data_IF_545091522992
#
_entry.id   IF_545091522992
#
_cell.length_a   1.000
_cell.length_b   1.000
_cell.length_c   1.000
_cell.angle_alpha   90.00
_cell.angle_beta   90.00
_cell.angle_gamma   90.00
#
_symmetry.space_group_name_H-M   'P 1'
#
loop_
_entity.id
_entity.type
_entity.pdbx_description
1 polymer ?
#
# COMPACT_ATOMS: atom_id res chain seq x y z
N UNK A 1 -6.44 2.36 -20.54
CA UNK A 1 -6.61 3.58 -20.22
C UNK A 1 -5.38 4.34 -20.81
N UNK A 2 -5.28 5.80 -20.61
CA UNK A 2 -4.11 6.29 -20.82
C UNK A 2 -3.07 6.68 -19.96
N UNK A 3 -2.14 6.86 -19.54
CA UNK A 3 -1.26 6.89 -18.05
C UNK A 3 -0.18 7.83 -18.34
N UNK A 4 -0.18 9.17 -17.71
CA UNK A 4 1.42 9.58 -17.70
C UNK A 4 1.73 9.18 -16.52
N UNK A 5 3.11 8.70 -16.36
CA UNK A 5 3.52 8.47 -15.17
C UNK A 5 5.16 9.55 -15.53
N UNK A 6 5.65 10.62 -14.37
CA UNK A 6 6.29 11.77 -14.54
C UNK A 6 7.58 10.72 -13.34
N UNK A 7 8.65 10.58 -13.82
CA UNK A 7 9.62 10.31 -13.15
C UNK A 7 10.09 8.66 -13.42
N UNK A 8 11.00 8.43 -14.24
CA UNK A 8 11.62 7.17 -14.41
C UNK A 8 12.35 6.51 -13.79
N UNK A 9 12.35 6.68 -12.47
CA UNK A 9 12.99 6.27 -11.22
C UNK A 9 12.96 4.78 -10.75
N UNK A 10 13.21 4.19 -10.07
CA UNK A 10 13.00 2.87 -9.90
C UNK A 10 11.01 2.13 -9.60
N UNK A 11 10.69 3.49 -9.21
CA UNK A 11 8.90 3.19 -8.40
C UNK A 11 8.02 3.62 -9.93
N UNK A 12 8.20 4.53 -10.73
CA UNK A 12 8.10 4.93 -11.89
C UNK A 12 8.62 3.77 -13.22
N UNK A 13 9.41 3.25 -13.09
CA UNK A 13 10.32 2.08 -14.03
C UNK A 13 9.15 0.83 -13.81
N UNK A 14 8.98 0.39 -12.90
CA UNK A 14 8.34 -0.58 -12.58
C UNK A 14 7.23 -0.55 -12.70
N UNK A 15 6.52 0.66 -12.17
CA UNK A 15 5.16 0.79 -12.39
C UNK A 15 5.00 1.26 -14.50
N UNK A 16 5.32 1.67 -14.74
CA UNK A 16 5.05 1.56 -16.17
C UNK A 16 5.26 0.13 -17.13
N UNK A 17 6.34 -0.69 -16.66
CA UNK A 17 6.44 -1.69 -16.77
C UNK A 17 4.95 -2.41 -16.84
N UNK A 18 4.87 -2.22 -15.28
CA UNK A 18 3.10 -3.64 -14.99
C UNK A 18 1.99 -2.93 -15.57
N UNK A 19 1.89 -1.55 -15.64
CA UNK A 19 0.63 -0.76 -16.54
C UNK A 19 0.59 -1.10 -17.54
N UNK A 20 1.63 -1.69 -18.69
CA UNK A 20 1.95 -1.08 -20.01
C UNK A 20 1.40 -2.69 -20.78
N UNK A 21 1.10 -3.39 -20.03
CA UNK A 21 0.07 -4.80 -20.29
C UNK A 21 -0.88 -4.17 -20.73
N UNK A 22 -1.98 -3.55 -20.38
CA UNK A 22 -3.17 -3.23 -20.36
C UNK A 22 -3.69 -1.60 -20.33
N UNK A 23 -2.67 -1.12 -20.48
CA UNK A 23 -2.72 0.21 -20.78
C UNK A 23 -1.48 1.23 -21.76
N UNK A 24 -2.30 2.16 -22.02
CA UNK A 24 -0.91 3.32 -23.05
C UNK A 24 -0.14 4.18 -21.94
N UNK A 25 0.98 4.07 -21.49
CA UNK A 25 1.83 4.56 -20.97
C UNK A 25 2.69 5.60 -21.73
N UNK A 26 2.66 6.69 -20.87
CA UNK A 26 3.52 8.13 -21.77
C UNK A 26 4.40 8.16 -20.27
N UNK A 27 5.54 7.84 -19.96
CA UNK A 27 6.64 8.30 -19.14
C UNK A 27 7.18 9.64 -19.59
N UNK A 28 6.95 10.20 -18.36
CA UNK A 28 8.26 11.54 -18.43
C UNK A 28 9.29 11.08 -17.84
N UNK A 29 10.69 11.28 -17.91
CA UNK A 29 11.87 11.56 -17.02
C UNK A 29 12.68 12.61 -17.73
N UNK A 30 13.68 13.50 -17.10
CA UNK A 30 14.32 14.18 -17.28
C UNK A 30 15.56 13.84 -17.91
N UNK A 31 16.12 13.00 -16.94
CA UNK A 31 17.46 12.10 -17.45
C UNK A 31 17.07 11.15 -18.60
N UNK A 32 18.14 11.22 -19.79
CA UNK A 32 18.25 10.38 -21.22
C UNK A 32 18.01 8.83 -20.91
N UNK A 33 19.19 8.53 -19.89
CA UNK A 33 19.81 7.20 -19.49
C UNK A 33 18.77 6.58 -19.28
N UNK A 34 17.93 6.95 -18.05
CA UNK A 34 17.03 6.08 -17.20
C UNK A 34 15.68 5.78 -18.32
N UNK A 35 15.17 6.96 -19.28
CA UNK A 35 14.38 6.51 -19.96
C UNK A 35 14.85 5.55 -21.56
N UNK A 36 15.99 5.56 -21.45
CA UNK A 36 16.83 4.11 -22.38
C UNK A 36 16.15 2.87 -22.48
N UNK A 37 16.19 2.40 -21.02
CA UNK A 37 15.78 1.16 -20.67
C UNK A 37 14.55 0.18 -20.60
N UNK A 38 13.48 1.72 -20.97
CA UNK A 38 12.31 1.55 -21.60
C UNK A 38 11.79 1.51 -22.92
N UNK A 39 12.84 2.47 -23.08
CA UNK A 39 12.50 2.43 -24.73
C UNK A 39 12.78 1.19 -26.10
N UNK A 40 11.39 1.09 -26.36
CA UNK A 40 11.56 -0.24 -27.37
C UNK A 40 10.26 -1.18 -26.53
N UNK A 41 10.04 -1.07 -25.40
CA UNK A 41 8.66 -1.39 -24.87
C UNK A 41 7.35 -1.67 -25.52
N UNK A 42 6.89 -2.56 -25.45
CA UNK A 42 5.50 -2.37 -26.10
C UNK A 42 4.21 -1.70 -25.46
N UNK A 43 3.33 -0.29 -26.06
CA UNK A 43 2.64 0.65 -24.93
C UNK A 43 3.25 1.45 -24.25
N UNK A 44 4.56 1.78 -24.16
CA UNK A 44 5.31 2.68 -23.46
C UNK A 44 5.95 3.59 -24.73
N UNK A 45 5.55 4.97 -24.43
CA UNK A 45 6.29 5.93 -25.14
C UNK A 45 6.87 6.72 -23.94
N UNK A 46 8.39 7.04 -24.05
CA UNK A 46 9.36 7.94 -23.40
C UNK A 46 9.15 8.98 -23.97
N UNK A 47 9.03 10.00 -23.33
CA UNK A 47 9.17 11.73 -23.39
C UNK A 47 9.96 12.04 -22.53
N UNK A 48 11.16 12.63 -23.18
CA UNK A 48 12.94 13.31 -21.97
C UNK A 48 12.11 14.83 -21.89
N UNK A 49 12.06 15.19 -20.67
CA UNK A 49 11.52 16.62 -20.05
C UNK A 49 10.90 16.23 -18.70
N UNK A 50 10.84 17.48 -18.31
CA UNK A 50 10.25 18.21 -16.60
C UNK A 50 9.31 18.12 -16.76
N UNK A 51 8.69 17.05 -15.91
CA UNK A 51 6.86 17.40 -15.73
C UNK A 51 5.99 18.44 -15.15
N UNK A 52 7.59 19.20 -14.43
CA UNK A 52 6.77 20.50 -13.92
C UNK A 52 6.54 21.30 -15.40
N UNK A 53 6.90 21.07 -16.53
CA UNK A 53 6.58 22.20 -17.36
C UNK A 53 5.49 22.10 -18.53
N UNK A 54 4.29 22.51 -18.03
CA UNK A 54 2.96 22.56 -18.91
C UNK A 54 3.44 21.83 -20.33
N UNK A 55 3.97 22.57 -20.95
CA UNK A 55 4.54 21.99 -22.43
C UNK A 55 4.78 20.63 -22.75
N UNK A 56 5.53 20.24 -21.84
CA UNK A 56 6.30 18.53 -21.65
C UNK A 56 4.85 18.08 -21.55
N UNK A 57 3.56 17.87 -20.47
CA UNK A 57 3.00 17.66 -20.58
C UNK A 57 1.62 17.32 -21.45
N UNK A 58 1.77 18.67 -21.70
CA UNK A 58 0.85 18.82 -23.40
C UNK A 58 1.80 17.84 -24.21
N UNK A 59 2.70 17.82 -24.31
CA UNK A 59 3.98 16.71 -25.46
C UNK A 59 3.20 15.79 -25.13
N UNK A 60 3.14 15.41 -23.93
CA UNK A 60 2.95 13.50 -22.99
C UNK A 60 1.04 13.28 -23.75
N UNK A 61 0.14 14.39 -23.73
CA UNK A 61 -0.80 13.84 -24.29
C UNK A 61 -2.04 14.25 -22.96
N UNK A 62 -1.82 14.86 -22.52
CA UNK A 62 -2.37 15.17 -20.82
C UNK A 62 -3.87 14.85 -20.93
N UNK A 63 -4.45 16.22 -22.10
CA UNK A 63 -5.85 16.49 -22.53
C UNK A 63 -6.51 15.11 -22.41
N UNK A 64 -5.86 14.02 -23.25
CA UNK A 64 -6.45 12.97 -23.30
C UNK A 64 -6.23 11.99 -22.54
N UNK A 65 -5.28 11.95 -20.95
CA UNK A 65 -5.02 11.13 -19.97
C UNK A 65 -5.91 10.82 -19.22
N UNK A 66 -6.31 9.66 -18.89
CA UNK A 66 -7.40 9.21 -17.59
C UNK A 66 -6.84 9.21 -16.33
N UNK A 67 -5.18 8.95 -15.72
CA UNK A 67 -4.27 8.95 -14.82
C UNK A 67 -3.23 9.89 -14.98
N UNK A 68 -2.90 10.85 -14.13
CA UNK A 68 -1.38 10.99 -14.01
C UNK A 68 -0.22 10.69 -12.70
N UNK A 69 0.33 10.06 -12.79
CA UNK A 69 1.03 9.19 -11.80
C UNK A 69 2.43 10.30 -11.70
N UNK A 70 2.63 10.78 -10.29
CA UNK A 70 4.08 11.77 -10.41
C UNK A 70 4.85 10.78 -9.19
N UNK A 71 5.94 10.37 -9.42
CA UNK A 71 6.50 9.38 -8.56
C UNK A 71 8.01 10.03 -8.31
N UNK A 72 8.31 11.61 -8.82
CA UNK A 72 9.81 11.62 -8.56
C UNK A 72 10.37 11.15 -7.33
N UNK A 73 11.71 11.92 -6.52
CA UNK A 73 12.59 11.67 -5.66
C UNK A 73 11.62 13.22 -4.91
N UNK A 74 11.15 13.82 -5.53
CA UNK A 74 10.68 15.17 -4.39
C UNK A 74 9.07 15.52 -4.91
N UNK A 75 8.93 15.71 -3.54
CA UNK A 75 7.31 16.37 -2.91
C UNK A 75 7.10 17.24 -4.07
N UNK A 76 8.01 18.26 -4.00
CA UNK A 76 7.35 19.95 -4.52
C UNK A 76 7.01 19.27 -5.87
N UNK A 77 7.45 18.76 -6.67
CA UNK A 77 7.71 18.37 -8.64
C UNK A 77 6.56 17.80 -8.47
N UNK A 78 6.47 16.52 -7.44
CA UNK A 78 5.48 15.38 -7.02
C UNK A 78 3.69 16.28 -7.32
N UNK A 79 3.98 17.33 -6.42
CA UNK A 79 2.65 18.36 -6.11
C UNK A 79 2.43 19.07 -6.91
N UNK A 80 3.64 19.40 -7.43
CA UNK A 80 3.53 20.97 -9.07
C UNK A 80 2.90 20.01 -10.28
N UNK A 81 3.10 18.68 -10.33
CA UNK A 81 3.00 18.08 -11.36
C UNK A 81 1.19 17.86 -11.48
N UNK A 82 0.90 17.20 -10.10
CA UNK A 82 -0.64 17.05 -9.96
C UNK A 82 -1.47 17.88 -9.89
N UNK A 83 -0.76 19.26 -9.13
CA UNK A 83 -2.00 20.47 -9.66
C UNK A 83 -2.10 20.63 -11.18
N UNK A 84 -0.77 21.29 -11.93
CA UNK A 84 -0.81 21.46 -13.37
C UNK A 84 -1.96 20.41 -13.86
N UNK A 85 -1.63 19.08 -13.54
CA UNK A 85 -2.62 18.07 -14.57
C UNK A 85 -3.82 18.18 -14.14
N UNK A 86 -4.48 18.52 -12.89
CA UNK A 86 -5.53 18.57 -12.39
C UNK A 86 -6.25 20.04 -12.59
N UNK A 87 -5.49 21.33 -12.50
CA UNK A 87 -6.14 22.51 -12.47
C UNK A 87 -5.85 23.42 -14.14
N UNK A 88 -4.95 22.80 -14.71
CA UNK A 88 -4.91 23.57 -16.01
C UNK A 88 -5.31 22.25 -17.29
N UNK A 89 -5.24 20.84 -16.81
CA UNK A 89 -5.70 19.87 -17.79
C UNK A 89 -6.87 19.00 -17.69
N UNK A 90 -7.05 19.45 -16.54
CA UNK A 90 -8.62 18.56 -15.69
C UNK A 90 -8.88 17.43 -15.99
N UNK A 91 -7.65 16.83 -15.62
CA UNK A 91 -7.42 15.11 -15.70
C UNK A 91 -8.19 14.73 -14.51
N UNK A 92 -8.61 13.41 -14.52
CA UNK A 92 -9.92 13.13 -13.93
C UNK A 92 -9.24 12.09 -12.61
N UNK A 93 -8.20 11.80 -12.97
CA UNK A 93 -7.80 11.23 -11.41
C UNK A 93 -5.97 11.41 -11.41
N UNK A 94 -5.15 12.00 -9.93
CA UNK A 94 -4.06 12.45 -9.64
C UNK A 94 -3.38 11.33 -8.88
N UNK A 95 -1.93 11.01 -8.81
CA UNK A 95 -1.88 10.32 -7.56
C UNK A 95 -0.05 10.69 -7.77
N UNK A 96 0.18 10.68 -6.41
CA UNK A 96 1.26 11.40 -6.03
C UNK A 96 2.12 10.64 -5.20
N UNK A 97 3.50 10.00 -5.62
CA UNK A 97 4.31 9.59 -4.72
C UNK A 97 4.32 10.32 -3.39
N UNK A 98 4.37 10.55 -2.43
CA UNK A 98 4.95 10.88 -1.09
C UNK A 98 6.29 10.61 -0.34
N UNK A 99 7.39 11.37 -0.45
CA UNK A 99 8.82 11.09 0.14
C UNK A 99 8.94 11.07 1.47
N UNK A 100 8.23 12.64 1.86
CA UNK A 100 8.35 12.85 3.38
C UNK A 100 6.79 12.41 4.28
N UNK A 101 6.43 11.71 5.13
CA UNK A 101 5.37 11.12 5.84
C UNK A 101 4.51 12.63 6.05
N UNK A 102 5.12 13.48 6.51
CA UNK A 102 4.45 15.19 7.06
C UNK A 102 3.95 15.79 5.64
N UNK A 103 4.20 15.61 4.58
CA UNK A 103 3.45 15.90 3.46
C UNK A 103 2.43 15.54 3.27
N UNK A 104 2.19 14.22 3.55
CA UNK A 104 1.16 13.55 2.82
C UNK A 104 -0.85 14.35 2.76
N UNK A 105 -1.05 15.10 4.20
CA UNK A 105 -2.10 15.82 4.37
C UNK A 105 -2.13 17.03 3.34
N UNK A 106 -0.79 17.45 3.51
CA UNK A 106 -0.67 19.14 2.35
C UNK A 106 -1.34 18.00 0.68
N UNK A 107 -0.81 17.45 0.39
CA UNK A 107 -0.96 16.56 -1.19
C UNK A 107 -2.88 16.44 -1.33
N UNK A 108 -3.81 15.84 -0.20
CA UNK A 108 -4.87 15.79 -0.15
C UNK A 108 -4.93 17.36 -0.18
N UNK A 109 -4.79 18.59 0.85
CA UNK A 109 -5.49 19.28 1.10
C UNK A 109 -5.46 20.38 -0.31
N UNK A 110 -4.17 19.96 -1.17
CA UNK A 110 -3.81 20.81 -2.40
C UNK A 110 -4.60 20.27 -3.42
N UNK A 111 -6.12 19.07 -3.33
CA UNK A 111 -6.66 18.68 -4.35
C UNK A 111 -5.86 17.37 -4.69
N UNK A 112 -4.87 16.68 -4.92
CA UNK A 112 -4.55 15.55 -5.14
C UNK A 112 -5.33 14.55 -4.81
N UNK A 113 -5.35 13.33 -5.39
CA UNK A 113 -6.93 12.28 -5.51
C UNK A 113 -6.25 11.47 -4.59
N UNK A 114 -4.72 10.94 -4.79
CA UNK A 114 -4.48 9.71 -4.22
C UNK A 114 -2.78 10.22 -3.71
N UNK A 115 -2.74 10.50 -2.52
CA UNK A 115 -1.07 10.96 -2.09
C UNK A 115 -1.00 9.57 -1.04
N UNK A 116 0.41 8.74 -1.81
CA UNK A 116 1.40 7.81 -0.99
C UNK A 116 2.42 7.88 -0.65
N UNK A 117 2.09 7.37 1.09
CA UNK A 117 3.11 7.86 1.50
C UNK A 117 4.19 6.51 1.52
N UNK A 118 5.04 6.78 0.65
CA UNK A 118 5.97 5.37 0.27
C UNK A 118 6.86 5.21 1.14
N UNK A 119 7.38 5.93 2.23
CA UNK A 119 8.49 5.87 3.01
C UNK A 119 7.52 4.98 4.27
N UNK A 120 6.64 5.77 5.03
CA UNK A 120 6.18 4.94 5.76
C UNK A 120 5.29 3.94 5.68
N UNK A 121 4.73 3.22 4.47
CA UNK A 121 4.28 1.99 3.74
C UNK A 121 5.75 1.24 4.10
N UNK A 122 6.67 1.31 3.51
CA UNK A 122 7.91 0.23 3.37
C UNK A 122 8.29 -0.02 5.20
N UNK A 123 8.38 1.56 5.89
CA UNK A 123 9.05 1.24 7.32
C UNK A 123 7.93 0.34 7.87
N UNK A 124 6.85 0.47 7.82
CA UNK A 124 6.13 -0.84 8.62
C UNK A 124 6.03 -1.89 8.22
N UNK A 125 5.89 -2.42 7.00
CA UNK A 125 6.38 -3.55 6.74
C UNK A 125 7.65 -4.27 6.99
N UNK A 126 8.90 -3.24 6.86
CA UNK A 126 10.04 -4.03 7.63
C UNK A 126 9.96 -3.92 9.33
N UNK A 127 9.23 -2.93 9.35
CA UNK A 127 9.02 -2.95 11.32
C UNK A 127 7.80 -4.34 11.22
N UNK A 128 7.09 -4.87 10.90
CA UNK A 128 6.55 -5.95 10.81
C UNK A 128 7.32 -7.15 10.50
N UNK A 129 8.34 -7.14 9.93
CA UNK A 129 9.44 -8.01 9.67
C UNK A 129 10.15 -8.69 10.96
N UNK A 130 10.93 -7.07 10.90
CA UNK A 130 11.78 -7.16 12.34
C UNK A 130 11.23 -7.25 13.80
N UNK A 131 9.97 -6.69 13.88
CA UNK A 131 9.69 -7.05 15.20
C UNK A 131 9.26 -8.59 15.28
N UNK A 132 9.50 -9.17 16.39
CA UNK A 132 9.23 -10.46 17.15
C UNK A 132 7.96 -10.31 17.50
N UNK A 133 7.06 -9.19 17.25
CA UNK A 133 6.04 -9.62 17.80
C UNK A 133 4.85 -10.58 17.14
N UNK A 134 4.11 -11.45 17.89
CA UNK A 134 3.49 -12.28 17.58
C UNK A 134 2.00 -11.91 16.87
N UNK A 135 1.99 -10.90 16.71
CA UNK A 135 0.84 -9.89 15.31
C UNK A 135 1.49 -8.84 15.05
N UNK A 136 1.19 -9.16 13.30
CA UNK A 136 1.20 -8.33 12.34
C UNK A 136 0.00 -7.47 11.91
N UNK A 137 0.30 -6.77 12.01
CA UNK A 137 -1.20 -5.67 11.19
C UNK A 137 -0.81 -6.15 9.56
N UNK A 138 -1.49 -6.52 8.90
CA UNK A 138 -1.85 -6.82 7.38
C UNK A 138 -1.89 -5.83 6.15
N UNK A 139 -2.82 -4.98 6.96
CA UNK A 139 -3.66 -4.30 6.21
C UNK A 139 -4.53 -2.89 7.00
N UNK A 140 -4.33 -1.43 7.08
CA UNK A 140 -5.34 -0.93 7.80
C UNK A 140 -6.30 -0.06 6.83
N UNK A 141 -7.63 0.08 6.62
CA UNK A 141 -8.46 0.88 6.31
C UNK A 141 -8.53 2.00 6.59
N UNK A 142 -8.16 3.26 6.24
CA UNK A 142 -8.39 4.42 7.00
C UNK A 142 -9.46 4.59 7.06
N UNK A 143 -10.90 4.07 5.90
CA UNK A 143 -12.44 4.83 6.52
C UNK A 143 -12.54 3.45 6.92
N UNK A 144 -12.97 3.47 8.13
CA UNK A 144 -13.60 2.35 8.95
C UNK A 144 -13.07 2.15 10.31
N UNK A 145 -11.35 2.62 10.20
CA UNK A 145 -10.75 1.92 11.65
C UNK A 145 -11.06 0.67 11.48
N UNK A 146 -10.35 0.07 10.44
CA UNK A 146 -10.36 -1.55 10.32
C UNK A 146 -9.49 -2.29 9.98
N UNK A 147 -8.48 -2.92 10.54
CA UNK A 147 -7.12 -3.70 10.24
C UNK A 147 -7.25 -5.42 9.73
N UNK A 148 -6.92 -5.36 8.63
CA UNK A 148 -6.66 -7.25 9.08
C UNK A 148 -5.50 -7.57 9.47
N UNK A 149 -5.46 -8.33 10.28
CA UNK A 149 -3.87 -8.73 11.51
C UNK A 149 -3.56 -10.18 10.96
N UNK A 150 -2.66 -10.29 10.79
CA UNK A 150 -1.97 -12.16 11.55
C UNK A 150 -1.38 -11.84 13.19
N UNK A 151 -1.75 -13.27 13.77
CA UNK A 151 -1.39 -13.63 15.11
C UNK A 151 -0.48 -14.75 15.08
N UNK A 152 0.56 -15.02 15.35
CA UNK A 152 1.45 -16.37 14.78
C UNK A 152 1.00 -16.96 16.35
N UNK A 153 0.41 -18.09 16.76
CA UNK A 153 0.22 -19.10 17.60
C UNK A 153 1.51 -19.75 18.81
N UNK A 154 1.64 -19.06 20.00
CA UNK A 154 2.70 -19.61 20.26
C UNK A 154 2.52 -20.81 21.44
N UNK A 155 3.15 -21.65 22.08
CA UNK A 155 3.09 -22.78 22.56
C UNK A 155 1.95 -22.79 23.58
N UNK A 156 2.40 -21.24 24.70
CA UNK A 156 1.46 -20.90 25.67
C UNK A 156 0.09 -20.36 25.28
N UNK A 157 -0.44 -20.43 24.32
CA UNK A 157 -1.68 -19.33 23.96
C UNK A 157 -2.97 -20.06 24.52
N UNK A 158 -3.51 -19.67 24.79
CA UNK A 158 -4.66 -19.90 25.88
C UNK A 158 -6.10 -20.32 24.36
N UNK A 159 -5.50 -19.70 23.67
CA UNK A 159 -6.70 -20.08 22.16
C UNK A 159 -6.08 -21.66 21.92
N UNK A 160 -5.25 -22.02 21.91
CA UNK A 160 -4.74 -23.68 21.53
C UNK A 160 -5.71 -24.94 22.38
N UNK A 161 -6.50 -25.72 21.43
CA UNK A 161 -7.04 -26.73 21.46
C UNK A 161 -8.65 -26.61 21.80
N UNK A 162 -8.85 -25.15 21.69
CA UNK A 162 -10.11 -24.37 21.90
C UNK A 162 -10.88 -24.49 20.54
N UNK A 163 -12.30 -24.74 20.46
CA UNK A 163 -12.88 -24.06 19.55
C UNK A 163 -13.34 -22.83 19.09
N UNK A 164 -13.39 -22.21 18.17
CA UNK A 164 -12.97 -20.87 18.15
C UNK A 164 -14.37 -20.04 18.15
N UNK A 165 -15.36 -20.45 18.10
CA UNK A 165 -16.64 -20.22 19.03
C UNK A 165 -16.72 -19.79 20.84
N UNK A 166 -15.73 -20.55 21.20
CA UNK A 166 -15.25 -20.67 22.54
C UNK A 166 -14.41 -19.94 23.07
N UNK A 167 -13.83 -19.55 21.85
CA UNK A 167 -12.53 -18.20 22.02
C UNK A 167 -13.22 -16.72 22.26
N UNK A 168 -13.05 -16.13 23.39
CA UNK A 168 -14.00 -14.75 23.83
C UNK A 168 -12.75 -13.53 22.77
N UNK A 169 -13.01 -13.90 21.79
CA UNK A 169 -12.29 -12.13 21.05
C UNK A 169 -13.21 -11.03 20.89
N UNK A 170 -12.82 -10.08 20.64
CA UNK A 170 -13.69 -8.86 20.59
C UNK A 170 -14.65 -8.20 19.75
N UNK A 171 -16.35 -7.98 20.22
CA UNK A 171 -16.94 -8.45 19.85
C UNK A 171 -17.46 -7.64 17.59
N UNK A 172 -16.47 -6.66 17.87
CA UNK A 172 -15.89 -6.12 16.55
C UNK A 172 -14.99 -6.94 15.70
N UNK A 173 -14.21 -7.85 16.19
CA UNK A 173 -13.30 -8.84 15.67
C UNK A 173 -13.62 -10.06 14.65
N UNK A 174 -13.30 -10.34 14.05
CA UNK A 174 -13.47 -12.18 13.26
C UNK A 174 -12.34 -12.46 12.64
N UNK A 175 -12.42 -14.31 12.96
CA UNK A 175 -11.08 -14.71 12.65
C UNK A 175 -11.85 -15.51 10.58
N UNK A 176 -10.81 -14.96 10.09
CA UNK A 176 -11.26 -15.09 8.20
C UNK A 176 -10.33 -16.04 8.18
N UNK A 177 -9.51 -16.66 8.34
CA UNK A 177 -8.41 -17.39 7.72
C UNK A 177 -7.30 -18.42 8.90
N UNK A 178 -6.75 -19.44 8.60
CA UNK A 178 -6.18 -19.93 9.53
C UNK A 178 -4.67 -20.18 8.13
N UNK A 179 -3.57 -20.06 8.50
CA UNK A 179 -2.26 -21.00 7.83
C UNK A 179 -1.38 -21.96 8.87
N UNK A 180 -1.80 -22.77 7.97
CA UNK A 180 -1.32 -24.54 9.27
C UNK A 180 -0.18 -24.80 7.94
N UNK A 181 0.89 -25.28 8.10
CA UNK A 181 2.00 -25.48 7.53
C UNK A 181 1.95 -25.14 6.26
N UNK A 182 1.53 -23.82 5.87
CA UNK A 182 1.66 -23.30 4.73
C UNK A 182 0.33 -23.34 3.94
N UNK A 183 -0.57 -24.04 4.17
CA UNK A 183 -1.98 -24.13 3.60
C UNK A 183 -3.10 -22.93 4.19
N UNK A 184 -3.90 -22.73 3.29
CA UNK A 184 -4.69 -21.83 4.00
C UNK A 184 -6.18 -22.25 4.17
N UNK A 185 -6.38 -22.16 5.45
CA UNK A 185 -7.67 -23.33 5.82
C UNK A 185 -9.20 -21.87 6.00
N UNK A 186 -10.39 -21.86 5.60
CA UNK A 186 -11.22 -21.45 6.11
C UNK A 186 -11.75 -21.77 7.51
N UNK A 187 -12.02 -21.16 8.31
CA UNK A 187 -12.32 -22.11 9.96
C UNK A 187 -13.71 -21.87 9.82
N UNK A 188 -14.27 -22.58 10.43
CA UNK A 188 -15.45 -22.51 10.89
C UNK A 188 -15.84 -22.38 12.65
N UNK A 189 -16.90 -22.26 13.07
CA UNK A 189 -16.72 -22.00 14.58
C UNK A 189 -16.50 -23.19 15.48
N UNK A 190 -16.32 -24.38 15.05
CA UNK A 190 -15.97 -25.66 15.76
C UNK A 190 -14.62 -26.06 15.36
N UNK A 191 -13.60 -25.19 14.75
CA UNK A 191 -12.25 -25.28 14.24
C UNK A 191 -11.71 -24.87 15.63
N UNK A 192 -10.35 -25.73 15.52
CA UNK A 192 -9.49 -26.00 16.86
C UNK A 192 -8.39 -25.43 16.48
N UNK A 193 -7.68 -24.31 16.94
CA UNK A 193 -6.36 -24.19 17.00
C UNK A 193 -5.47 -24.91 17.59
N UNK A 194 -4.18 -24.98 16.96
CA UNK A 194 -3.22 -25.31 17.35
C UNK A 194 -1.87 -24.64 17.30
N UNK A 195 -1.21 -24.86 17.82
CA UNK A 195 0.25 -24.39 18.05
C UNK A 195 1.23 -24.25 16.87
N UNK A 196 1.43 -23.22 16.38
CA UNK A 196 2.09 -22.67 15.59
C UNK A 196 0.94 -22.10 14.41
N UNK A 197 -0.13 -22.31 14.49
CA UNK A 197 -1.33 -21.98 13.52
C UNK A 197 -0.95 -19.96 13.43
N UNK A 198 -1.26 -19.79 12.04
CA UNK A 198 -0.76 -18.30 11.92
C UNK A 198 -2.38 -17.48 11.71
N UNK A 199 -2.97 -17.01 12.45
CA UNK A 199 -4.76 -16.81 12.51
C UNK A 199 -4.57 -15.65 11.71
N UNK A 200 -5.34 -15.46 10.83
CA UNK A 200 -5.79 -14.39 10.01
C UNK A 200 -7.00 -13.40 10.60
N UNK A 201 -7.30 -12.39 11.04
CA UNK A 201 -8.16 -11.59 11.99
C UNK A 201 -8.43 -10.69 11.27
N UNK A 202 -9.79 -9.74 10.73
CA UNK A 202 -9.82 -8.85 10.71
C UNK A 202 -10.75 -7.73 12.00
N UNK A 203 -10.04 -6.53 12.31
CA UNK A 203 -10.80 -5.91 14.05
C UNK A 203 -10.93 -4.61 13.57
N UNK A 204 -11.03 -4.04 14.77
CA UNK A 204 -11.28 -2.51 14.62
C UNK A 204 -9.67 -2.53 15.00
N UNK A 205 -9.08 -1.50 14.72
CA UNK A 205 -7.54 -1.09 15.27
C UNK A 205 -7.64 -0.86 16.78
N UNK A 206 -8.94 0.26 17.53
CA UNK A 206 -8.88 -0.13 18.99
C UNK A 206 -8.99 -1.19 20.23
N UNK A 207 -9.35 -2.39 19.14
CA UNK A 207 -9.63 -3.99 19.10
C UNK A 207 -8.38 -4.96 19.53
N UNK A 208 -7.07 -4.34 18.20
CA UNK A 208 -6.03 -5.33 18.31
C UNK A 208 -5.15 -5.95 19.20
N UNK A 209 -5.23 -5.04 20.11
CA UNK A 209 -4.52 -5.29 21.74
C UNK A 209 -5.51 -6.28 22.63
N UNK A 210 -6.60 -5.93 22.65
CA UNK A 210 -7.37 -7.11 23.17
C UNK A 210 -7.67 -8.74 22.51
N UNK A 211 -7.76 -8.45 21.04
CA UNK A 211 -7.78 -9.62 19.97
C UNK A 211 -6.37 -10.34 20.37
N UNK A 212 -5.04 -9.51 20.32
CA UNK A 212 -3.86 -10.30 20.88
C UNK A 212 -4.05 -11.10 22.26
N UNK A 213 -4.69 -10.58 22.92
CA UNK A 213 -4.82 -10.88 24.18
C UNK A 213 -5.44 -12.09 24.31
N UNK A 214 -6.49 -12.32 23.60
CA UNK A 214 -7.56 -12.98 23.52
C UNK A 214 -6.83 -15.03 22.84
N UNK A 215 -5.93 -14.10 21.90
CA UNK A 215 -5.20 -15.24 21.13
C UNK A 215 -3.29 -15.43 21.26
N UNK A 216 -3.40 -14.80 22.12
CA UNK A 216 -1.62 -15.17 22.57
C UNK A 216 -1.56 -15.22 23.76
N UNK A 217 -2.54 -14.07 24.59
CA UNK A 217 -2.94 -14.84 25.98
C UNK A 217 -1.52 -12.71 26.97
N UNK A 218 -1.38 -13.16 28.21
CA UNK A 218 -0.93 -11.82 28.38
C UNK A 218 0.57 -11.62 28.19
N UNK A 219 1.29 -11.13 27.84
CA UNK A 219 2.80 -10.83 27.52
C UNK A 219 3.51 -10.22 28.83
N UNK A 220 4.11 -11.15 29.59
CA UNK A 220 4.85 -10.50 30.59
C UNK A 220 5.91 -9.29 30.23
N UNK A 221 5.61 -7.93 30.11
CA UNK A 221 6.56 -6.81 29.66
C UNK A 221 7.93 -7.34 30.89
N UNK A 222 8.78 -7.93 30.31
CA UNK A 222 10.44 -7.82 30.92
C UNK A 222 10.82 -6.82 31.21
N UNK A 223 10.47 -6.16 32.29
CA UNK A 223 11.14 -5.02 33.07
C UNK A 223 12.61 -4.86 32.71
#
# INVERSE_FOLDING_TARGET
MNIIIVGGGNVGYHLAERLSNNNYIVLIEKEIDVGKKLAGSRNILVIQGDGCNPNVLKQAGVSKTDVVAAVTGNDVDNLVICQIAKDVFKVKRTVAKVNEPKNEKIFYQLGVDVAIDSASIIAKVIEDEVSWEDIITLFTFKKGNLSVVRVDLPENSPAINIPLNEIDVPGDSVIVGVIRNGDIIIPKGNFILKVKDEVIAITKVENESSLFRALVGEVEEEQ
#
